data_IF_801354302476
#
_entry.id   IF_801354302476
#
_cell.length_a   1.000
_cell.length_b   1.000
_cell.length_c   1.000
_cell.angle_alpha   90.00
_cell.angle_beta   90.00
_cell.angle_gamma   90.00
#
_symmetry.space_group_name_H-M   'P 1'
#
loop_
_entity.id
_entity.type
_entity.pdbx_description
1 polymer ?
#
# COMPACT_ATOMS: atom_id res chain seq x y z
N UNK A 1 34.21 3.85 7.30
CA UNK A 1 34.12 3.89 8.35
C UNK A 1 32.52 4.61 8.94
N UNK A 2 31.30 4.37 8.94
CA UNK A 2 30.26 4.97 8.94
C UNK A 2 30.12 4.86 10.66
N UNK A 3 29.71 6.09 11.60
CA UNK A 3 29.28 6.13 12.53
C UNK A 3 27.61 5.89 13.06
N UNK A 4 27.27 5.11 13.15
CA UNK A 4 26.07 4.81 13.65
C UNK A 4 25.28 5.65 14.59
N UNK A 5 24.04 7.05 14.19
CA UNK A 5 23.53 7.38 14.78
C UNK A 5 22.52 6.78 15.90
N UNK A 6 22.68 6.51 17.20
CA UNK A 6 21.51 5.87 18.10
C UNK A 6 21.06 7.33 18.73
N UNK A 7 19.65 7.57 19.06
CA UNK A 7 19.08 8.33 19.89
C UNK A 7 17.93 7.86 20.55
N UNK A 8 18.07 7.74 21.88
CA UNK A 8 16.86 8.09 23.26
C UNK A 8 16.67 8.77 23.76
N UNK A 9 15.36 9.24 23.57
CA UNK A 9 14.81 10.39 24.48
C UNK A 9 13.66 10.55 24.00
N UNK A 10 13.38 12.38 24.21
CA UNK A 10 12.06 12.78 23.91
C UNK A 10 12.07 14.05 23.33
N UNK A 11 11.57 14.47 22.11
CA UNK A 11 11.54 15.90 21.50
C UNK A 11 12.72 16.29 20.92
N UNK A 12 13.69 15.15 20.55
CA UNK A 12 15.34 15.29 20.27
C UNK A 12 14.79 15.34 18.60
N UNK A 13 15.00 16.56 17.68
CA UNK A 13 15.07 16.49 16.38
C UNK A 13 16.39 15.76 15.68
N UNK A 14 15.90 14.83 14.60
CA UNK A 14 17.04 14.26 13.58
C UNK A 14 17.09 14.79 12.83
N UNK A 15 18.32 15.02 11.95
CA UNK A 15 18.70 15.43 10.51
C UNK A 15 19.81 14.85 10.21
N UNK A 16 19.86 13.94 9.28
CA UNK A 16 20.82 13.41 8.46
C UNK A 16 21.09 13.92 6.77
N UNK A 17 22.12 14.13 6.82
CA UNK A 17 22.92 14.18 5.35
C UNK A 17 23.75 13.45 4.90
N UNK A 18 23.75 12.24 3.94
CA UNK A 18 24.73 11.71 4.02
C UNK A 18 25.24 10.32 3.61
N UNK A 19 25.93 9.34 3.42
CA UNK A 19 26.22 8.33 2.93
C UNK A 19 26.64 7.20 3.88
N UNK A 20 25.44 5.52 3.70
CA UNK A 20 26.03 4.77 4.63
C UNK A 20 25.92 4.84 6.20
N UNK A 21 24.85 5.86 6.68
CA UNK A 21 24.80 6.26 8.03
C UNK A 21 23.91 5.26 8.81
N UNK A 22 23.82 4.60 9.42
CA UNK A 22 22.85 3.99 10.52
C UNK A 22 22.35 4.53 11.49
N UNK A 23 20.62 4.67 11.14
CA UNK A 23 20.04 5.41 12.46
C UNK A 23 19.42 4.21 13.20
N UNK A 24 19.42 4.26 14.58
CA UNK A 24 18.31 3.94 15.40
C UNK A 24 17.67 5.13 16.60
N UNK A 25 16.41 4.89 16.70
CA UNK A 25 15.69 6.02 17.36
C UNK A 25 14.82 5.59 18.03
N UNK A 26 14.92 5.53 19.73
CA UNK A 26 13.72 5.27 20.13
C UNK A 26 13.31 6.75 20.88
N UNK A 27 11.84 6.76 21.52
CA UNK A 27 11.27 7.62 21.97
C UNK A 27 10.36 8.45 21.30
N UNK A 28 9.83 9.60 21.97
CA UNK A 28 8.67 10.42 22.03
C UNK A 28 8.88 11.35 21.50
N UNK A 29 7.97 12.31 20.17
CA UNK A 29 8.03 13.43 19.58
C UNK A 29 9.28 13.86 18.88
N UNK A 30 9.91 12.63 18.16
CA UNK A 30 11.10 13.45 17.72
C UNK A 30 11.13 13.26 16.26
N UNK A 31 10.85 14.26 15.85
CA UNK A 31 11.35 14.49 14.25
C UNK A 31 11.97 14.06 13.21
N UNK A 32 12.62 13.30 12.33
CA UNK A 32 13.13 12.98 11.61
C UNK A 32 13.28 12.99 10.26
N UNK A 33 14.67 13.81 9.66
CA UNK A 33 14.51 13.78 8.13
C UNK A 33 15.99 13.01 8.14
N UNK A 34 15.77 12.63 7.09
CA UNK A 34 16.97 12.14 6.39
C UNK A 34 17.29 12.19 4.85
N UNK A 35 18.26 12.25 4.34
CA UNK A 35 18.57 12.51 2.86
C UNK A 35 19.62 11.82 2.73
N UNK A 36 19.66 11.12 1.59
CA UNK A 36 21.38 9.98 1.45
C UNK A 36 21.14 8.73 0.79
N UNK A 37 21.93 8.18 0.81
CA UNK A 37 22.37 6.61 0.22
C UNK A 37 22.22 5.55 1.06
N UNK A 38 21.98 4.17 1.03
CA UNK A 38 22.47 3.30 2.06
C UNK A 38 22.21 3.70 3.29
N UNK A 39 21.52 4.13 4.24
CA UNK A 39 21.25 4.40 5.35
C UNK A 39 20.23 3.55 5.61
N UNK A 40 20.40 2.54 6.49
CA UNK A 40 19.44 1.70 7.61
C UNK A 40 18.81 2.59 8.46
N UNK A 41 17.27 2.95 8.34
CA UNK A 41 16.66 3.41 9.96
C UNK A 41 15.75 2.30 10.42
N UNK A 42 15.88 2.50 11.60
CA UNK A 42 15.02 2.03 12.42
C UNK A 42 14.42 3.13 13.48
N UNK A 43 13.01 2.83 13.80
CA UNK A 43 12.38 3.70 14.54
C UNK A 43 11.41 2.83 15.38
N UNK A 44 11.73 2.76 16.50
CA UNK A 44 10.44 2.74 18.16
C UNK A 44 9.91 3.67 18.21
N UNK A 45 8.32 4.06 18.49
CA UNK A 45 8.28 5.03 19.23
C UNK A 45 6.91 5.68 19.13
N UNK A 46 6.28 6.68 19.68
CA UNK A 46 5.31 7.68 19.65
C UNK A 46 5.76 9.05 18.95
N UNK A 47 4.67 9.28 18.33
CA UNK A 47 4.61 10.87 17.23
C UNK A 47 5.74 11.00 16.85
N UNK A 48 6.31 9.86 15.89
CA UNK A 48 7.33 10.72 15.41
C UNK A 48 7.04 11.07 14.28
N UNK A 49 7.15 11.80 13.31
CA UNK A 49 7.59 12.60 12.00
C UNK A 49 8.47 11.96 11.40
N UNK A 50 8.64 11.00 10.14
CA UNK A 50 9.71 10.65 9.17
C UNK A 50 9.67 10.99 8.05
N UNK A 51 10.55 11.51 7.36
CA UNK A 51 10.80 12.35 6.38
C UNK A 51 12.53 11.71 5.59
N UNK A 52 12.12 10.72 4.65
CA UNK A 52 12.94 10.35 4.07
C UNK A 52 13.34 10.55 2.34
N UNK A 53 14.30 11.01 1.53
CA UNK A 53 14.29 11.32 0.61
C UNK A 53 15.90 10.44 -0.13
N UNK A 54 15.74 9.63 -0.68
CA UNK A 54 17.37 8.95 -1.27
C UNK A 54 17.09 7.78 -1.90
N UNK A 55 18.03 6.61 -1.32
CA UNK A 55 18.51 5.69 -2.59
C UNK A 55 19.04 4.34 -1.18
N UNK A 56 18.51 3.26 -1.70
CA UNK A 56 18.85 1.85 -0.74
C UNK A 56 18.77 2.33 0.52
N UNK A 57 17.62 3.09 1.22
CA UNK A 57 17.55 2.73 2.58
C UNK A 57 16.39 2.19 2.94
N UNK A 58 16.61 1.23 3.44
CA UNK A 58 15.94 0.07 3.96
C UNK A 58 15.26 0.79 5.42
N UNK A 59 13.83 1.17 6.08
CA UNK A 59 12.94 1.64 7.11
C UNK A 59 12.16 0.57 7.59
N UNK A 60 12.49 0.72 8.68
CA UNK A 60 11.68 -0.03 9.90
C UNK A 60 10.83 0.27 11.02
N UNK A 61 9.47 0.52 10.92
CA UNK A 61 9.11 1.34 12.42
C UNK A 61 7.90 0.71 13.12
N UNK A 62 7.94 0.60 14.25
CA UNK A 62 7.06 0.62 15.15
C UNK A 62 6.72 1.13 16.55
N UNK A 63 5.68 1.37 16.19
CA UNK A 63 5.05 2.53 17.32
C UNK A 63 3.61 3.11 16.84
N UNK A 64 3.50 4.03 17.45
CA UNK A 64 2.09 4.81 17.37
C UNK A 64 2.16 6.31 16.69
N UNK A 65 1.12 6.79 15.87
CA UNK A 65 1.53 8.35 15.23
C UNK A 65 2.69 8.83 14.51
N UNK A 66 3.31 7.68 13.97
CA UNK A 66 4.50 8.04 13.41
C UNK A 66 4.10 8.15 11.79
N UNK A 67 4.03 9.40 11.40
CA UNK A 67 3.66 10.01 9.87
C UNK A 67 5.02 9.44 9.16
N UNK A 68 5.09 8.84 8.15
CA UNK A 68 6.03 8.81 7.15
C UNK A 68 5.78 9.10 5.67
N UNK A 69 6.64 9.67 5.52
CA UNK A 69 7.10 10.17 3.76
C UNK A 69 8.45 10.18 3.16
N UNK A 70 8.28 9.17 2.31
CA UNK A 70 9.36 8.67 1.11
C UNK A 70 9.49 8.90 0.27
N UNK A 71 10.26 9.29 -0.58
CA UNK A 71 10.51 9.91 -1.89
C UNK A 71 11.82 9.09 -2.32
N UNK A 72 12.00 8.18 -3.47
CA UNK A 72 13.40 7.01 -3.70
C UNK A 72 13.36 6.69 -4.54
N UNK A 73 14.33 5.31 -4.69
CA UNK A 73 14.80 4.48 -5.35
C UNK A 73 15.27 3.52 -4.21
N UNK A 74 14.76 2.32 -4.34
CA UNK A 74 15.38 0.55 -3.45
C UNK A 74 15.07 1.13 -2.23
N UNK A 75 14.21 1.44 -1.87
CA UNK A 75 13.60 1.44 -0.75
C UNK A 75 12.67 0.50 0.21
N UNK A 76 13.22 -0.54 0.98
CA UNK A 76 12.31 -1.67 1.67
C UNK A 76 11.77 -0.64 2.77
N UNK A 77 10.47 -0.97 3.06
CA UNK A 77 9.53 -0.46 3.83
C UNK A 77 8.28 -1.25 4.91
N UNK A 78 8.93 -1.60 6.24
CA UNK A 78 8.15 -2.23 7.40
C UNK A 78 7.88 -1.31 8.37
N UNK A 79 6.34 -1.40 8.49
CA UNK A 79 5.78 -0.36 9.03
C UNK A 79 4.96 -1.23 10.03
N UNK A 80 5.32 -1.53 11.55
CA UNK A 80 4.21 -1.96 12.48
C UNK A 80 3.25 -1.28 13.34
N UNK A 81 1.91 -0.31 13.24
CA UNK A 81 1.97 0.51 13.69
C UNK A 81 0.27 1.12 14.13
N UNK A 82 0.05 2.17 14.89
CA UNK A 82 -1.09 2.19 14.98
C UNK A 82 -1.50 3.69 14.62
N UNK A 83 -2.69 4.17 14.48
CA UNK A 83 -2.70 5.46 13.71
C UNK A 83 -1.79 6.46 12.98
N UNK A 84 -1.95 6.28 11.68
CA UNK A 84 -0.73 6.83 10.68
C UNK A 84 -0.83 7.24 9.26
N UNK A 85 -0.62 8.51 8.77
CA UNK A 85 -0.66 8.27 6.93
C UNK A 85 1.27 8.02 6.75
N UNK A 86 1.02 7.32 5.30
CA UNK A 86 2.18 6.81 5.07
C UNK A 86 1.98 7.10 3.30
N UNK A 87 2.93 8.15 2.65
CA UNK A 87 3.50 8.62 1.50
C UNK A 87 4.54 8.43 0.90
N UNK A 88 4.74 7.68 -0.13
CA UNK A 88 5.60 6.77 -0.96
C UNK A 88 5.50 7.47 -2.24
N UNK A 89 6.71 7.90 -2.91
CA UNK A 89 6.96 8.17 -4.20
C UNK A 89 8.49 7.87 -4.54
N UNK A 90 8.31 6.84 -5.54
CA UNK A 90 9.48 6.10 -5.86
C UNK A 90 9.92 4.92 -6.89
N UNK A 91 10.56 4.52 -7.03
CA UNK A 91 10.73 2.99 -7.71
C UNK A 91 11.57 2.20 -6.93
N UNK A 92 11.09 0.71 -7.33
CA UNK A 92 11.29 -0.54 -6.21
C UNK A 92 11.68 -0.69 -4.78
N UNK A 93 10.26 0.10 -4.46
CA UNK A 93 10.26 0.59 -3.19
C UNK A 93 9.14 -0.74 -2.61
N UNK A 94 9.58 -1.85 -2.07
CA UNK A 94 8.71 -3.17 -1.55
C UNK A 94 7.96 -2.12 -0.03
N UNK A 95 6.57 -2.23 0.29
CA UNK A 95 5.95 -1.43 1.51
C UNK A 95 5.34 -2.79 2.29
N UNK A 96 5.85 -3.18 3.40
CA UNK A 96 5.07 -4.05 4.21
C UNK A 96 4.27 -3.26 5.49
N UNK A 97 2.61 -3.04 5.78
CA UNK A 97 2.35 -2.30 7.00
C UNK A 97 1.64 -3.60 7.17
N UNK A 98 1.59 -3.45 8.70
CA UNK A 98 0.36 -4.15 9.27
C UNK A 98 0.32 -3.37 10.64
N UNK A 99 -1.05 -2.64 10.93
CA UNK A 99 -1.76 -2.04 11.83
C UNK A 99 -2.84 -1.66 11.31
N UNK A 100 -3.64 -0.44 12.46
CA UNK A 100 -4.89 0.26 12.63
C UNK A 100 -4.95 1.40 11.99
N UNK A 101 -5.99 2.10 11.05
CA UNK A 101 -5.88 3.51 10.76
C UNK A 101 -4.58 4.29 10.33
N UNK A 102 -4.56 3.43 9.02
CA UNK A 102 -3.37 3.78 8.32
C UNK A 102 -3.93 4.25 6.33
N UNK A 103 -3.95 5.63 6.21
CA UNK A 103 -3.94 6.06 4.86
C UNK A 103 -3.10 5.76 4.61
N UNK A 104 -2.38 5.36 3.40
CA UNK A 104 -1.42 4.93 2.57
C UNK A 104 -1.83 4.93 1.46
N UNK A 105 -0.92 6.81 0.74
CA UNK A 105 -0.41 7.22 -0.46
C UNK A 105 0.93 6.33 -1.12
N UNK A 106 0.37 5.64 -2.21
CA UNK A 106 1.94 5.86 -3.03
C UNK A 106 1.66 5.67 -4.41
N UNK A 107 2.85 6.55 -4.88
CA UNK A 107 3.49 6.64 -6.24
C UNK A 107 4.52 6.01 -6.74
N UNK A 108 4.21 5.09 -7.93
CA UNK A 108 5.37 4.97 -8.74
C UNK A 108 5.89 3.71 -9.38
N UNK A 109 6.69 3.09 -9.45
CA UNK A 109 7.39 1.89 -10.40
C UNK A 109 7.68 0.80 -9.62
N UNK A 110 7.05 -0.71 -9.98
CA UNK A 110 7.70 -1.39 -9.10
C UNK A 110 7.57 -1.56 -7.16
N UNK A 111 6.64 -0.99 -7.07
CA UNK A 111 6.45 -1.30 -6.06
C UNK A 111 5.30 -2.21 -5.50
N UNK A 112 5.97 -3.74 -4.52
CA UNK A 112 4.91 -4.52 -4.15
C UNK A 112 4.61 -4.05 -2.81
N UNK A 113 3.59 -3.95 -2.63
CA UNK A 113 2.48 -3.75 -1.47
C UNK A 113 1.85 -4.86 -0.59
N UNK A 114 2.37 -4.96 0.76
CA UNK A 114 1.65 -6.25 1.31
C UNK A 114 0.72 -5.46 2.95
N UNK A 115 -0.27 -5.23 2.93
CA UNK A 115 -0.93 -4.77 3.78
C UNK A 115 -1.93 -5.69 4.62
N UNK A 116 -1.38 -5.29 5.92
CA UNK A 116 -2.43 -6.53 7.41
C UNK A 116 -3.09 -5.50 8.01
N UNK A 117 -4.45 -5.39 8.03
CA UNK A 117 -5.21 -4.25 8.86
C UNK A 117 -6.49 -3.76 8.98
N UNK A 118 -7.37 -2.86 9.83
CA UNK A 118 -8.21 -2.66 10.34
C UNK A 118 -7.96 -1.08 10.04
N UNK A 119 -9.39 -0.72 8.67
CA UNK A 119 -9.30 0.96 8.55
C UNK A 119 -8.17 1.89 7.97
N UNK A 120 -7.67 0.84 6.57
CA UNK A 120 -6.34 1.63 6.32
C UNK A 120 -7.32 1.40 4.45
N UNK A 121 -7.56 3.38 4.72
CA UNK A 121 -7.64 3.97 3.24
C UNK A 121 -6.17 3.43 2.55
N UNK A 122 -5.95 3.08 1.33
CA UNK A 122 -5.48 2.82 0.04
C UNK A 122 -5.59 3.50 -1.33
N UNK A 123 -4.36 4.59 -1.58
CA UNK A 123 -4.66 5.04 -2.61
C UNK A 123 -2.90 4.89 -3.48
N UNK A 124 -2.78 4.28 -4.96
CA UNK A 124 -1.95 3.67 -5.73
C UNK A 124 -2.31 4.24 -6.82
N UNK A 125 -0.99 4.84 -7.21
CA UNK A 125 -1.17 5.24 -8.88
C UNK A 125 0.15 4.69 -9.59
N UNK A 126 0.58 4.10 -10.43
CA UNK A 126 1.68 3.57 -10.87
C UNK A 126 1.88 2.23 -11.47
N UNK A 127 3.16 1.65 -12.03
CA UNK A 127 3.27 0.60 -13.01
C UNK A 127 3.97 -0.30 -12.59
N UNK A 128 3.73 -1.66 -12.59
CA UNK A 128 4.26 -2.67 -11.93
C UNK A 128 3.30 -2.83 -10.42
N UNK A 129 2.92 -2.34 -9.78
CA UNK A 129 2.10 -3.12 -8.67
C UNK A 129 1.47 -3.87 -8.12
N UNK A 130 2.11 -4.84 -7.80
CA UNK A 130 1.95 -5.96 -6.58
C UNK A 130 0.99 -5.71 -5.66
N UNK A 131 -0.55 -5.88 -5.37
CA UNK A 131 -0.94 -5.62 -4.46
C UNK A 131 -1.42 -6.29 -3.35
N UNK A 132 -0.93 -6.96 -2.26
CA UNK A 132 -2.25 -7.56 -1.61
C UNK A 132 -2.62 -7.13 -0.04
N UNK A 133 -3.79 -6.92 0.14
CA UNK A 133 -4.41 -6.68 1.37
C UNK A 133 -5.15 -8.10 2.15
N UNK A 134 -5.11 -7.80 3.79
CA UNK A 134 -5.86 -8.76 4.44
C UNK A 134 -6.07 -7.50 5.44
N UNK A 135 -7.94 -7.75 5.25
CA UNK A 135 -8.14 -6.94 6.56
C UNK A 135 -9.68 -6.48 6.38
N UNK A 136 -9.89 -5.71 7.22
CA UNK A 136 -11.53 -5.15 7.19
C UNK A 136 -11.70 -3.79 7.40
N UNK A 137 -12.50 -2.77 6.30
CA UNK A 137 -12.81 -1.19 6.10
C UNK A 137 -11.23 -1.04 5.33
N UNK A 138 -10.95 -1.35 4.67
CA UNK A 138 -9.79 -1.41 3.82
C UNK A 138 -10.30 -0.69 1.97
N UNK A 139 -11.13 0.59 2.62
CA UNK A 139 -11.01 1.10 0.78
C UNK A 139 -10.09 1.61 -0.11
N UNK A 140 -9.98 0.88 -1.51
CA UNK A 140 -8.77 0.79 -1.99
C UNK A 140 -9.34 1.83 -3.48
N UNK A 141 -8.06 2.53 -3.97
CA UNK A 141 -8.49 3.32 -5.22
C UNK A 141 -7.06 3.19 -6.19
N UNK A 142 -6.94 2.53 -7.00
CA UNK A 142 -5.81 2.15 -7.88
C UNK A 142 -5.40 2.70 -9.23
N UNK A 143 -4.78 3.49 -9.71
CA UNK A 143 -4.98 3.94 -10.63
C UNK A 143 -3.47 3.00 -11.79
N UNK A 144 -3.26 2.49 -12.61
CA UNK A 144 -2.18 2.11 -12.94
C UNK A 144 -2.25 1.02 -14.07
N UNK A 145 -0.77 0.67 -14.25
CA UNK A 145 -0.64 -0.40 -15.75
C UNK A 145 0.12 -1.39 -14.35
N UNK A 146 -0.40 -3.33 -15.11
CA UNK A 146 0.28 -4.16 -14.40
C UNK A 146 0.45 -4.27 -12.85
N UNK A 147 -1.08 -4.07 -12.46
CA UNK A 147 -1.04 -4.13 -10.93
C UNK A 147 -1.83 -5.65 -10.68
N UNK A 148 -1.35 -6.16 -10.22
CA UNK A 148 -1.80 -7.47 -9.58
C UNK A 148 -2.68 -7.24 -8.25
N UNK A 149 -3.41 -7.49 -7.56
CA UNK A 149 -4.42 -7.08 -6.81
C UNK A 149 -4.60 -8.55 -6.26
N UNK A 150 -4.27 -8.58 -4.76
CA UNK A 150 -4.99 -10.04 -4.14
C UNK A 150 -5.60 -9.02 -2.61
N UNK A 151 -7.10 -9.66 -2.51
CA UNK A 151 -7.59 -9.13 -1.59
C UNK A 151 -8.68 -10.04 -0.48
N UNK A 152 -8.28 -10.64 0.54
CA UNK A 152 -8.70 -11.13 1.26
C UNK A 152 -8.94 -10.61 3.09
N UNK A 153 -10.87 -10.32 3.07
CA UNK A 153 -11.75 -9.75 3.79
C UNK A 153 -12.70 -9.11 3.86
N UNK A 154 -13.29 -8.33 4.68
CA UNK A 154 -14.54 -7.64 4.62
C UNK A 154 -14.98 -6.26 4.38
N UNK A 155 -15.88 -5.87 4.10
CA UNK A 155 -16.16 -4.62 3.72
C UNK A 155 -15.45 -3.70 3.15
N UNK A 156 -14.22 -4.07 2.29
CA UNK A 156 -13.05 -3.34 1.32
C UNK A 156 -13.93 -2.71 -0.22
N UNK A 157 -14.37 -1.72 -0.24
CA UNK A 157 -14.71 -0.85 -1.29
C UNK A 157 -13.49 -0.91 -2.15
N UNK A 158 -13.24 -1.52 -3.44
CA UNK A 158 -12.80 -1.05 -4.60
C UNK A 158 -13.01 -0.44 -5.84
N UNK A 159 -12.15 0.57 -6.28
CA UNK A 159 -12.13 1.85 -7.13
C UNK A 159 -10.19 1.14 -8.19
N UNK A 160 -10.64 0.94 -8.97
CA UNK A 160 -9.62 0.37 -10.19
C UNK A 160 -9.61 0.86 -11.45
N UNK A 161 -8.78 1.75 -12.00
CA UNK A 161 -8.46 2.20 -13.35
C UNK A 161 -7.49 2.05 -14.09
N UNK A 162 -7.42 1.46 -14.61
CA UNK A 162 -5.89 0.72 -15.73
C UNK A 162 -5.89 -0.78 -16.80
N UNK A 163 -4.58 -0.75 -16.83
CA UNK A 163 -4.41 -2.28 -17.85
C UNK A 163 -3.73 -2.85 -16.69
N UNK A 164 -3.96 -4.46 -17.44
CA UNK A 164 -3.25 -5.68 -17.28
C UNK A 164 -3.52 -6.15 -15.55
N UNK A 165 -4.71 -5.49 -15.11
CA UNK A 165 -4.66 -5.56 -13.78
C UNK A 165 -5.53 -6.67 -13.11
N UNK A 166 -5.07 -7.92 -12.75
CA UNK A 166 -5.71 -9.12 -12.31
C UNK A 166 -6.16 -8.93 -11.11
N UNK A 167 -7.56 -9.53 -10.50
CA UNK A 167 -7.82 -9.09 -9.38
C UNK A 167 -8.75 -10.03 -8.74
N UNK A 168 -7.98 -10.60 -7.74
CA UNK A 168 -8.36 -11.74 -6.66
C UNK A 168 -9.03 -11.22 -5.39
N UNK A 169 -10.13 -12.15 -5.54
CA UNK A 169 -11.11 -11.12 -4.09
C UNK A 169 -11.49 -12.44 -3.74
N UNK A 170 -11.12 -12.44 -1.88
CA UNK A 170 -12.26 -13.62 -1.24
C UNK A 170 -12.81 -12.65 0.31
N UNK A 171 -13.86 -12.59 0.66
CA UNK A 171 -14.61 -12.04 1.43
C UNK A 171 -15.71 -11.80 1.53
N UNK A 172 -16.83 -11.06 2.10
CA UNK A 172 -18.04 -10.43 1.78
C UNK A 172 -18.01 -8.88 2.37
N UNK A 173 -18.93 -8.35 1.46
CA UNK A 173 -19.91 -7.26 1.41
C UNK A 173 -18.66 -6.18 0.82
N UNK A 174 -18.37 -6.52 -0.07
CA UNK A 174 -17.34 -5.67 -1.15
C UNK A 174 -17.85 -5.39 -2.60
N UNK A 175 -18.05 -3.56 -2.40
CA UNK A 175 -18.04 -2.99 -4.16
C UNK A 175 -17.07 -2.62 -4.58
N UNK A 176 -17.02 -3.84 -5.61
CA UNK A 176 -15.81 -3.36 -6.66
C UNK A 176 -16.58 -2.20 -8.16
N UNK A 177 -15.20 -1.17 -8.48
CA UNK A 177 -15.46 -0.71 -9.82
C UNK A 177 -14.51 -0.68 -10.42
N UNK A 178 -14.40 -1.27 -11.76
CA UNK A 178 -13.47 -0.97 -12.81
C UNK A 178 -13.56 -0.36 -13.94
N UNK A 179 -12.85 -0.10 -14.11
CA UNK A 179 -12.42 0.67 -15.72
C UNK A 179 -11.08 0.49 -16.19
N UNK A 180 -11.30 -0.38 -17.11
CA UNK A 180 -10.00 -0.67 -18.73
C UNK A 180 -9.70 -1.67 -18.76
N UNK A 181 -8.76 -2.41 -19.39
CA UNK A 181 -8.46 -3.10 -20.45
C UNK A 181 -7.77 -4.28 -20.01
N UNK A 182 -8.19 -5.42 -20.12
CA UNK A 182 -7.75 -6.87 -19.62
C UNK A 182 -7.99 -6.86 -18.40
N UNK A 183 -8.66 -6.78 -17.67
CA UNK A 183 -8.85 -7.19 -15.94
C UNK A 183 -9.45 -8.49 -15.66
N UNK A 184 -8.86 -9.09 -15.59
CA UNK A 184 -9.36 -10.72 -14.77
C UNK A 184 -9.62 -10.04 -13.95
N UNK A 185 -10.87 -11.11 -13.44
CA UNK A 185 -11.71 -10.56 -11.82
C UNK A 185 -12.10 -12.30 -11.30
N UNK A 186 -11.55 -12.42 -10.05
CA UNK A 186 -11.91 -13.91 -9.60
C UNK A 186 -12.25 -13.25 -8.09
N UNK A 187 -13.65 -13.34 -7.70
CA UNK A 187 -14.35 -13.25 -6.77
C UNK A 187 -15.19 -14.45 -5.71
N UNK A 188 -14.60 -14.75 -4.37
CA UNK A 188 -14.79 -15.68 -3.62
C UNK A 188 -15.61 -15.14 -2.22
N UNK A 189 -17.18 -15.79 -2.63
CA UNK A 189 -17.68 -15.12 -1.25
C UNK A 189 -19.04 -13.94 -1.48
N UNK A 190 -19.43 -13.33 -0.59
CA UNK A 190 -21.02 -13.10 -0.32
C UNK A 190 -20.91 -11.54 -0.50
N UNK A 191 -22.29 -11.24 -1.29
CA UNK A 191 -22.43 -9.84 -1.46
C UNK A 191 -21.54 -8.67 -2.31
N UNK A 192 -21.26 -8.88 -2.86
CA UNK A 192 -20.33 -8.29 -3.90
C UNK A 192 -20.78 -7.30 -5.27
N UNK A 193 -21.39 -6.16 -5.07
CA UNK A 193 -21.59 -5.31 -5.93
C UNK A 193 -21.11 -4.87 -7.51
N UNK A 194 -20.66 -5.45 -8.62
CA UNK A 194 -19.45 -5.57 -9.33
C UNK A 194 -20.04 -4.36 -10.22
N UNK A 195 -19.44 -3.53 -10.57
CA UNK A 195 -19.31 -2.58 -11.69
C UNK A 195 -18.49 -2.89 -12.59
N UNK A 196 -18.70 -2.68 -14.21
CA UNK A 196 -17.22 -2.97 -14.96
C UNK A 196 -17.52 -2.48 -16.47
N UNK A 197 -16.10 -1.52 -16.53
CA UNK A 197 -16.36 -0.63 -17.50
C UNK A 197 -15.34 -0.86 -18.64
N UNK A 198 -15.51 -1.62 -19.88
CA UNK A 198 -14.28 -1.69 -20.63
C UNK A 198 -13.78 -3.19 -21.23
N UNK A 199 -12.79 -3.41 -22.06
CA UNK A 199 -12.27 -4.10 -23.13
C UNK A 199 -11.74 -5.55 -22.25
N UNK A 200 -12.16 -6.83 -22.65
CA UNK A 200 -11.61 -7.97 -22.33
C UNK A 200 -11.62 -7.98 -20.62
N UNK A 201 -12.43 -8.23 -19.84
CA UNK A 201 -12.70 -8.46 -18.69
C UNK A 201 -13.93 -10.09 -18.60
N UNK A 202 -13.15 -10.78 -18.22
CA UNK A 202 -13.06 -11.99 -17.75
C UNK A 202 -13.45 -12.01 -16.23
N UNK A 203 -14.78 -12.41 -16.00
CA UNK A 203 -15.35 -12.59 -14.27
C UNK A 203 -15.27 -13.93 -14.07
N UNK A 204 -15.11 -14.21 -12.82
CA UNK A 204 -15.42 -15.79 -12.23
C UNK A 204 -15.65 -15.49 -10.72
N UNK A 205 -17.06 -15.89 -10.72
CA UNK A 205 -17.40 -15.92 -8.94
C UNK A 205 -17.77 -17.47 -8.40
N UNK A 206 -17.28 -17.58 -7.44
CA UNK A 206 -17.81 -18.64 -6.48
C UNK A 206 -18.43 -18.29 -4.95
N UNK A 207 -19.89 -18.74 -5.27
CA UNK A 207 -21.03 -18.51 -4.25
C UNK A 207 -21.26 -17.47 -3.77
N UNK A 208 -22.52 -16.82 -4.47
CA UNK A 208 -23.48 -16.23 -3.91
C UNK A 208 -23.94 -15.00 -3.33
N UNK A 209 -25.04 -14.50 -3.92
CA UNK A 209 -25.42 -12.70 -4.27
C UNK A 209 -24.83 -11.81 -4.62
N UNK A 210 -24.89 -11.75 -5.75
CA UNK A 210 -24.41 -11.28 -6.53
C UNK A 210 -24.74 -10.07 -7.39
N UNK A 211 -24.31 -8.39 -7.32
CA UNK A 211 -25.04 -7.87 -8.49
C UNK A 211 -23.77 -7.36 -9.36
N UNK A 212 -23.78 -7.75 -10.45
CA UNK A 212 -23.05 -7.78 -11.51
C UNK A 212 -23.64 -6.39 -13.06
N UNK A 213 -22.87 -5.38 -12.99
CA UNK A 213 -23.55 -4.69 -14.24
C UNK A 213 -21.92 -4.35 -14.75
N UNK A 214 -21.98 -5.09 -16.11
CA UNK A 214 -21.06 -4.77 -17.22
C UNK A 214 -21.73 -3.84 -18.47
N UNK A 215 -20.90 -2.62 -18.23
CA UNK A 215 -20.80 -2.06 -19.14
C UNK A 215 -19.73 -2.37 -20.28
N UNK A 216 -19.88 -3.10 -21.16
CA UNK A 216 -18.61 -3.97 -22.36
C UNK A 216 -18.98 -3.23 -23.48
N UNK A 217 -17.73 -3.28 -24.52
CA UNK A 217 -17.90 -2.29 -25.40
C UNK A 217 -17.53 -3.53 -26.89
N UNK A 218 -17.79 -4.69 -26.41
CA UNK A 218 -17.74 -5.97 -27.13
C UNK A 218 -17.92 -7.43 -26.78
N UNK A 219 -18.79 -8.30 -26.36
CA UNK A 219 -18.87 -9.70 -26.00
C UNK A 219 -18.80 -10.91 -25.50
N UNK A 220 -19.20 -11.69 -24.71
CA UNK A 220 -19.92 -12.11 -23.33
C UNK A 220 -19.38 -12.67 -22.13
N UNK A 221 -20.59 -12.67 -21.44
CA UNK A 221 -20.15 -13.21 -20.16
C UNK A 221 -19.97 -14.38 -19.91
N UNK A 222 -19.43 -15.11 -19.41
CA UNK A 222 -19.67 -16.72 -18.54
C UNK A 222 -19.80 -16.44 -17.05
N UNK A 223 -20.95 -16.86 -17.05
CA UNK A 223 -20.97 -16.55 -15.63
C UNK A 223 -21.68 -18.12 -15.22
N UNK A 224 -20.38 -19.23 -14.48
CA UNK A 224 -20.76 -19.77 -13.87
C UNK A 224 -21.10 -20.02 -12.20
#
# INVERSE_FOLDING_TARGET
MSIPIVVVGVRIPIVVMGVSIPIVVVGMSIPIVVVGVSIPIVVMGVSIPIVVVGVMIPIVVMGVSIPIVVVGMSIPIVVVVVSIPIVVMGVSIPIVVVGVMIPILVMGVSIPIVVVGMSVPIVVMGVSIPIVVVGMRIPKVVVGMSVPIVVVGMSIPIVVVGMSVPIVFVGVSIPIVVMGVSIPIVVVGMIIPTVVVGMSVPIVVVRVNIHIVVVRLRKPIVVV
#
